data_IF_652583788883
#
_entry.id   IF_652583788883
#
_cell.length_a   1.000
_cell.length_b   1.000
_cell.length_c   1.000
_cell.angle_alpha   90.00
_cell.angle_beta   90.00
_cell.angle_gamma   90.00
#
_symmetry.space_group_name_H-M   'P 1'
#
loop_
_entity.id
_entity.type
_entity.pdbx_description
1 polymer ?
#
# COMPACT_ATOMS: atom_id res chain seq x y z
N UNK A 1 22.19 9.37 27.11
CA UNK A 1 20.22 10.15 26.83
C UNK A 1 20.05 9.16 25.97
N UNK A 2 18.91 8.60 25.64
CA UNK A 2 18.15 7.59 25.09
C UNK A 2 17.54 8.28 24.10
N UNK A 3 18.05 8.77 22.77
CA UNK A 3 17.05 9.05 21.72
C UNK A 3 16.43 8.33 21.24
N UNK A 4 15.00 8.30 20.82
CA UNK A 4 14.10 7.44 19.67
C UNK A 4 14.37 7.14 18.67
N UNK A 5 15.33 6.02 18.40
CA UNK A 5 15.73 5.50 16.82
C UNK A 5 14.05 4.96 16.26
N UNK A 6 13.96 5.08 14.73
CA UNK A 6 12.82 4.34 13.74
C UNK A 6 11.94 4.93 14.17
N UNK A 7 11.56 5.88 14.47
CA UNK A 7 10.29 6.15 14.31
C UNK A 7 9.86 6.64 12.68
N UNK A 8 8.70 5.89 12.15
CA UNK A 8 8.33 5.59 11.13
C UNK A 8 7.70 7.14 10.63
N UNK A 9 6.66 7.34 11.39
CA UNK A 9 5.88 8.42 11.63
C UNK A 9 5.83 9.56 12.82
N UNK A 10 6.25 10.90 12.42
CA UNK A 10 6.18 11.96 13.07
C UNK A 10 4.13 12.01 13.16
N UNK A 11 3.94 12.81 14.33
CA UNK A 11 2.38 13.43 14.64
C UNK A 11 2.37 14.46 14.03
N UNK A 12 1.13 14.88 12.83
CA UNK A 12 1.46 16.07 12.15
C UNK A 12 1.62 17.37 12.90
N UNK A 13 1.41 17.71 14.56
CA UNK A 13 2.05 18.69 14.89
C UNK A 13 3.50 18.28 15.15
N UNK A 14 4.07 17.59 15.22
CA UNK A 14 5.94 17.74 15.25
C UNK A 14 6.07 17.86 14.08
N UNK A 15 5.60 17.18 13.22
CA UNK A 15 5.71 17.79 11.30
C UNK A 15 5.84 18.99 11.21
N UNK A 16 4.66 19.75 11.33
CA UNK A 16 4.80 21.63 11.49
C UNK A 16 5.89 21.74 12.15
N UNK A 17 6.17 21.69 13.20
CA UNK A 17 6.73 22.36 14.31
C UNK A 17 8.50 21.99 13.72
N UNK A 18 8.40 20.83 13.18
CA UNK A 18 10.15 20.67 12.93
C UNK A 18 9.96 21.51 11.67
N UNK A 19 8.98 21.75 10.58
CA UNK A 19 8.75 22.39 9.46
C UNK A 19 9.53 24.27 9.85
N UNK A 20 8.57 24.41 10.58
CA UNK A 20 8.85 25.68 11.36
C UNK A 20 9.63 26.24 12.31
N UNK A 21 10.52 24.95 12.48
CA UNK A 21 11.71 25.39 13.34
C UNK A 21 12.69 25.41 12.15
N UNK A 22 12.59 24.58 11.51
CA UNK A 22 13.91 24.68 10.09
C UNK A 22 13.42 26.22 9.16
N UNK A 23 12.44 26.27 9.31
CA UNK A 23 12.71 27.57 8.47
C UNK A 23 12.75 28.61 9.22
N UNK A 24 13.02 28.98 10.35
CA UNK A 24 13.69 29.81 11.77
C UNK A 24 15.01 29.61 11.58
N UNK A 25 15.94 28.37 11.13
CA UNK A 25 17.07 28.21 10.97
C UNK A 25 17.08 27.34 12.02
N UNK A 26 16.39 27.20 12.86
CA UNK A 26 17.26 25.90 13.56
C UNK A 26 17.85 25.04 13.58
N UNK A 27 18.49 24.37 13.80
CA UNK A 27 19.51 23.43 13.35
C UNK A 27 19.14 21.96 14.32
N UNK A 28 19.16 20.82 12.99
CA UNK A 28 18.65 19.15 13.33
C UNK A 28 18.78 18.82 14.69
N UNK A 29 20.43 19.20 15.18
CA UNK A 29 20.55 19.06 16.82
C UNK A 29 19.49 19.46 17.72
N UNK A 30 19.30 21.08 17.53
CA UNK A 30 18.55 21.40 18.48
C UNK A 30 17.17 20.88 18.65
N UNK A 31 16.54 20.85 17.15
CA UNK A 31 15.24 20.00 16.86
C UNK A 31 15.32 18.30 17.42
N UNK A 32 16.06 17.88 17.23
CA UNK A 32 16.46 16.15 17.66
C UNK A 32 16.45 16.08 18.89
N UNK A 33 16.97 17.39 20.20
CA UNK A 33 17.55 17.55 21.20
C UNK A 33 15.42 17.74 22.01
N UNK A 34 14.75 18.45 20.87
CA UNK A 34 13.29 19.10 21.30
C UNK A 34 12.64 18.09 21.19
N UNK A 35 12.21 17.02 20.81
CA UNK A 35 11.68 16.00 20.03
C UNK A 35 12.02 14.77 20.51
N UNK A 36 13.11 14.26 21.25
CA UNK A 36 13.97 13.55 21.78
C UNK A 36 14.11 12.41 20.57
N UNK A 37 14.54 12.77 19.30
CA UNK A 37 14.63 12.08 17.87
C UNK A 37 16.23 12.52 17.45
N UNK A 38 16.52 11.23 17.03
CA UNK A 38 17.94 11.45 16.38
C UNK A 38 18.01 12.46 15.06
N UNK A 39 19.10 12.72 14.45
CA UNK A 39 18.99 14.23 13.69
C UNK A 39 18.89 13.66 12.49
N UNK A 40 19.07 12.36 12.65
CA UNK A 40 18.95 11.08 11.16
C UNK A 40 17.73 10.86 11.08
N UNK A 41 16.60 10.64 11.65
CA UNK A 41 15.23 10.70 11.59
C UNK A 41 14.76 11.93 11.37
N UNK A 42 15.42 13.12 11.94
CA UNK A 42 14.23 14.30 10.98
C UNK A 42 15.11 14.93 9.64
N UNK A 43 16.51 14.52 9.43
CA UNK A 43 16.66 14.65 7.87
C UNK A 43 15.91 14.04 7.27
N UNK A 44 15.45 12.47 7.52
CA UNK A 44 14.87 11.97 6.32
C UNK A 44 13.84 11.86 6.82
N UNK A 45 12.98 12.44 7.63
CA UNK A 45 11.52 13.56 7.55
C UNK A 45 12.01 14.36 6.08
N UNK A 46 12.52 15.97 6.52
CA UNK A 46 12.37 16.51 5.93
C UNK A 46 12.81 16.09 4.10
N UNK A 47 13.71 15.44 3.97
CA UNK A 47 14.45 14.84 2.62
C UNK A 47 12.82 14.15 1.94
N UNK A 48 12.17 13.26 2.97
CA UNK A 48 10.70 12.49 2.63
C UNK A 48 9.76 13.65 2.18
N UNK A 49 9.73 14.68 2.88
CA UNK A 49 8.72 15.34 2.71
C UNK A 49 8.87 16.81 1.44
N UNK A 50 10.30 17.01 1.41
CA UNK A 50 10.89 17.51 -0.17
C UNK A 50 10.32 15.95 -1.20
N UNK A 51 10.44 15.28 -1.50
CA UNK A 51 10.15 13.96 -2.70
C UNK A 51 8.63 13.80 -2.21
N UNK A 52 8.16 14.05 -1.46
CA UNK A 52 6.36 13.64 -1.45
C UNK A 52 6.27 15.36 -1.28
N UNK A 53 6.24 16.72 -2.26
CA UNK A 53 6.06 17.52 -2.52
C UNK A 53 5.09 18.06 -1.51
N UNK A 54 5.47 18.03 -0.08
CA UNK A 54 5.03 18.65 1.37
C UNK A 54 3.45 17.56 1.32
N UNK A 55 3.06 16.56 0.50
CA UNK A 55 1.89 15.57 0.74
C UNK A 55 2.16 14.74 2.00
N UNK A 56 1.23 14.75 2.91
CA UNK A 56 1.34 13.52 3.80
C UNK A 56 1.11 12.34 3.58
N UNK A 57 1.84 11.12 4.23
CA UNK A 57 1.67 9.86 3.00
C UNK A 57 0.84 9.05 3.38
N UNK A 58 -0.04 9.10 2.27
CA UNK A 58 -1.46 8.37 1.83
C UNK A 58 -0.79 7.19 2.09
N UNK A 59 -2.12 5.88 2.01
CA UNK A 59 -1.65 4.55 2.14
C UNK A 59 -1.72 4.49 0.60
N UNK A 60 -0.49 3.32 1.00
CA UNK A 60 -0.54 2.60 -0.73
C UNK A 60 -1.62 2.07 -1.38
N UNK A 61 -2.46 1.84 -2.76
CA UNK A 61 -3.48 1.08 -2.71
C UNK A 61 -3.02 -0.03 -2.91
N UNK A 62 -1.94 -0.55 -2.58
CA UNK A 62 -1.55 -1.69 -2.93
C UNK A 62 -1.24 -2.30 -4.41
N UNK A 63 -1.30 -3.45 -4.66
CA UNK A 63 -1.03 -4.06 -6.14
C UNK A 63 -2.13 -3.83 -6.55
N UNK A 64 -2.62 -3.07 -7.90
CA UNK A 64 -3.85 -3.60 -8.46
C UNK A 64 -4.34 -5.29 -8.68
N UNK A 65 -5.66 -5.22 -8.23
CA UNK A 65 -6.43 -6.59 -8.82
C UNK A 65 -6.07 -7.22 -9.91
N UNK A 66 -5.68 -8.46 -10.33
CA UNK A 66 -5.26 -9.01 -11.51
C UNK A 66 -7.08 -9.57 -11.92
N UNK A 67 -7.61 -9.74 -10.99
CA UNK A 67 -8.51 -10.92 -11.20
C UNK A 67 -9.92 -9.74 -10.37
N UNK A 68 -11.33 -10.41 -10.50
CA UNK A 68 -12.35 -9.80 -10.56
C UNK A 68 -12.79 -10.41 -8.89
N UNK A 69 -13.76 -9.45 -8.48
CA UNK A 69 -14.28 -10.46 -7.29
C UNK A 69 -15.11 -11.74 -7.48
N UNK A 70 -15.49 -11.83 -8.91
CA UNK A 70 -16.79 -12.99 -9.42
C UNK A 70 -15.68 -14.09 -9.85
N UNK A 71 -14.51 -13.55 -10.51
CA UNK A 71 -13.60 -14.42 -10.52
C UNK A 71 -13.16 -15.35 -9.46
N UNK A 72 -13.10 -14.63 -8.34
CA UNK A 72 -12.48 -15.03 -7.39
C UNK A 72 -13.50 -15.99 -6.43
N UNK A 73 -14.42 -15.48 -6.17
CA UNK A 73 -15.65 -16.37 -5.34
C UNK A 73 -15.95 -17.42 -6.54
N UNK A 74 -15.71 -17.51 -8.12
CA UNK A 74 -15.92 -18.73 -8.56
C UNK A 74 -14.99 -19.66 -8.72
N UNK A 75 -13.46 -19.46 -8.85
CA UNK A 75 -12.41 -20.08 -8.10
C UNK A 75 -12.71 -20.79 -6.97
N UNK A 76 -12.90 -19.69 -5.86
CA UNK A 76 -13.14 -20.94 -4.43
C UNK A 76 -14.44 -21.47 -4.76
N UNK A 77 -15.30 -21.27 -5.22
CA UNK A 77 -16.18 -22.00 -5.43
C UNK A 77 -16.35 -23.46 -6.23
N UNK A 78 -15.55 -23.84 -7.23
CA UNK A 78 -14.81 -25.05 -8.09
C UNK A 78 -14.20 -25.58 -6.86
N UNK A 79 -13.02 -25.03 -6.27
CA UNK A 79 -12.13 -25.71 -5.64
C UNK A 79 -12.63 -26.41 -4.53
N UNK A 80 -13.73 -25.87 -3.53
CA UNK A 80 -14.53 -26.35 -2.51
C UNK A 80 -15.53 -27.35 -3.24
N UNK A 81 -16.35 -27.41 -4.26
CA UNK A 81 -17.52 -28.43 -4.95
C UNK A 81 -15.99 -29.30 -5.04
N UNK A 82 -14.92 -29.65 -5.91
CA UNK A 82 -14.03 -30.75 -6.01
C UNK A 82 -12.11 -30.18 -5.99
N UNK A 83 -11.99 -30.68 -5.00
CA UNK A 83 -10.40 -30.50 -4.31
C UNK A 83 -9.30 -31.05 -5.15
N UNK A 84 -9.93 -31.98 -6.23
CA UNK A 84 -9.15 -32.59 -7.22
C UNK A 84 -8.71 -31.70 -8.54
N UNK A 85 -9.75 -30.67 -8.65
CA UNK A 85 -9.56 -29.55 -9.72
C UNK A 85 -8.14 -28.85 -9.47
N UNK A 86 -7.56 -29.14 -10.85
CA UNK A 86 -6.13 -28.36 -11.31
C UNK A 86 -6.97 -26.60 -11.22
N UNK A 87 -5.76 -25.83 -11.18
CA UNK A 87 -5.78 -24.32 -11.38
C UNK A 87 -6.60 -24.81 -13.46
N UNK A 88 -6.07 -25.39 -14.40
CA UNK A 88 -6.39 -25.54 -15.81
C UNK A 88 -7.53 -25.85 -16.07
N UNK A 89 -8.11 -27.20 -14.89
CA UNK A 89 -9.37 -27.42 -15.05
C UNK A 89 -10.20 -26.16 -14.24
N UNK A 90 -10.34 -25.59 -13.57
CA UNK A 90 -11.12 -24.28 -12.85
C UNK A 90 -11.17 -23.55 -14.00
N UNK A 91 -9.74 -22.73 -14.58
CA UNK A 91 -10.07 -22.33 -15.73
C UNK A 91 -11.29 -21.95 -16.77
N UNK A 92 -11.01 -23.72 -17.45
CA UNK A 92 -11.55 -23.97 -18.36
C UNK A 92 -13.41 -24.37 -18.20
N UNK A 93 -13.43 -24.47 -16.84
CA UNK A 93 -14.66 -24.74 -16.30
C UNK A 93 -15.66 -23.31 -16.03
N UNK A 94 -14.77 -22.24 -15.91
CA UNK A 94 -14.88 -20.53 -15.85
C UNK A 94 -15.18 -19.80 -17.31
N UNK A 95 -14.56 -20.59 -17.99
CA UNK A 95 -14.46 -19.90 -19.39
C UNK A 95 -15.31 -20.45 -20.62
N UNK A 96 -15.91 -21.53 -19.86
CA UNK A 96 -16.81 -22.40 -20.59
C UNK A 96 -18.24 -21.73 -20.88
N UNK A 97 -18.43 -21.29 -22.30
CA UNK A 97 -19.50 -20.68 -22.54
C UNK A 97 -21.23 -21.14 -22.25
N UNK A 98 -20.92 -22.37 -22.13
CA UNK A 98 -22.27 -23.14 -21.67
C UNK A 98 -22.44 -23.00 -19.96
N UNK A 99 -21.56 -21.98 -18.90
CA UNK A 99 -21.50 -22.06 -17.70
C UNK A 99 -22.01 -21.19 -17.28
N UNK A 100 -23.04 -21.46 -16.24
CA UNK A 100 -23.88 -20.15 -15.63
C UNK A 100 -22.88 -19.17 -15.34
N UNK A 101 -22.14 -19.52 -14.63
CA UNK A 101 -20.99 -19.09 -14.13
C UNK A 101 -20.47 -17.80 -14.69
N UNK A 102 -20.11 -18.32 -16.20
CA UNK A 102 -19.15 -17.16 -17.01
C UNK A 102 -20.41 -16.42 -17.87
N UNK A 103 -21.68 -16.53 -17.72
CA UNK A 103 -22.37 -15.38 -18.04
C UNK A 103 -22.72 -14.41 -17.19
N UNK A 104 -22.77 -15.05 -15.89
CA UNK A 104 -23.18 -13.97 -14.95
C UNK A 104 -21.56 -13.11 -14.37
N UNK A 105 -20.53 -13.49 -14.69
CA UNK A 105 -19.24 -12.66 -14.95
C UNK A 105 -19.18 -11.60 -15.73
N UNK A 106 -19.42 -11.36 -16.91
CA UNK A 106 -19.79 -9.85 -17.12
C UNK A 106 -18.75 -9.20 -18.20
N UNK A 107 -17.54 -10.01 -18.33
CA UNK A 107 -16.30 -9.23 -18.61
C UNK A 107 -15.20 -10.57 -18.44
N UNK A 108 -14.74 -10.02 -20.46
CA UNK A 108 -13.83 -11.00 -20.71
C UNK A 108 -12.19 -10.46 -20.39
N UNK A 109 -11.51 -11.78 -20.08
CA UNK A 109 -10.38 -11.18 -19.57
C UNK A 109 -9.39 -10.35 -20.89
N UNK A 110 -8.76 -9.05 -20.95
CA UNK A 110 -8.21 -8.71 -21.63
C UNK A 110 -6.81 -9.19 -21.83
N UNK A 111 -6.71 -10.07 -22.64
CA UNK A 111 -5.38 -10.65 -22.80
C UNK A 111 -4.03 -9.80 -23.03
N UNK A 112 -3.30 -9.56 -22.33
CA UNK A 112 -2.04 -9.00 -21.67
C UNK A 112 -1.15 -9.49 -23.06
N UNK A 113 -0.81 -8.93 -24.17
CA UNK A 113 -0.05 -8.66 -25.00
C UNK A 113 1.81 -8.73 -24.48
#
# INVERSE_FOLDING_TARGET
MGFRHGIRNFTIQQQEAIVNGRAQGRTLLELGKQFNIYESGISKFLKRLVDQGGVPKVPKSGRPRSTSRLFDRNVLRLSRANPRLTAVDIAREHFDPQNPLFVLSGVGFKQLD
#
